data_IF_959079536654
#
_entry.id   IF_959079536654
#
_cell.length_a   1.000
_cell.length_b   1.000
_cell.length_c   1.000
_cell.angle_alpha   90.00
_cell.angle_beta   90.00
_cell.angle_gamma   90.00
#
_symmetry.space_group_name_H-M   'P 1'
#
loop_
_entity.id
_entity.type
_entity.pdbx_description
1 polymer ?
#
# COMPACT_ATOMS: atom_id res chain seq x y z
N UNK A 1 54.75 24.93 1.89
CA UNK A 1 53.85 24.07 2.60
C UNK A 1 52.52 24.10 1.65
N UNK A 2 51.88 23.09 1.28
CA UNK A 2 50.92 22.97 0.11
C UNK A 2 49.46 23.30 0.70
N UNK A 3 48.71 24.34 0.06
CA UNK A 3 46.92 24.43 0.91
C UNK A 3 46.57 23.47 -0.25
N UNK A 4 46.90 22.70 -0.69
CA UNK A 4 46.25 21.04 -1.49
C UNK A 4 45.09 20.57 -0.46
N UNK A 5 45.64 20.12 0.53
CA UNK A 5 44.95 19.10 1.41
C UNK A 5 43.12 19.84 1.94
N UNK A 6 43.09 21.36 2.20
CA UNK A 6 42.16 21.54 2.87
C UNK A 6 40.63 21.36 1.70
N UNK A 7 40.93 21.87 0.11
CA UNK A 7 40.54 22.09 -0.49
C UNK A 7 39.22 20.63 -0.39
N UNK A 8 40.07 19.48 -0.80
CA UNK A 8 39.68 18.14 -0.92
C UNK A 8 39.01 17.80 -0.03
N UNK A 9 38.62 17.90 1.42
CA UNK A 9 38.23 17.76 2.17
C UNK A 9 36.77 18.26 2.03
N UNK A 10 36.29 19.42 1.72
CA UNK A 10 35.04 20.03 1.26
C UNK A 10 34.59 19.33 0.56
N UNK A 11 35.42 18.77 -0.29
CA UNK A 11 34.56 17.70 -1.71
C UNK A 11 34.26 16.71 -1.19
N UNK A 12 34.75 16.16 0.17
CA UNK A 12 33.87 15.03 0.59
C UNK A 12 33.27 15.01 1.48
N UNK A 13 32.29 16.00 1.61
CA UNK A 13 31.05 16.49 2.45
C UNK A 13 29.80 15.62 2.02
N UNK A 14 29.72 14.72 2.25
CA UNK A 14 28.54 13.78 1.63
C UNK A 14 27.26 14.64 1.49
N UNK A 15 26.64 15.85 0.78
CA UNK A 15 25.12 15.93 0.69
C UNK A 15 24.33 15.37 1.10
N UNK A 16 24.07 15.12 2.33
CA UNK A 16 22.99 14.43 2.81
C UNK A 16 21.98 14.89 2.40
N UNK A 17 21.09 14.53 0.85
CA UNK A 17 19.47 15.42 0.67
C UNK A 17 18.68 14.92 1.76
N UNK A 18 18.26 15.56 2.27
CA UNK A 18 16.89 15.56 2.96
C UNK A 18 15.81 15.42 1.99
N UNK A 19 14.98 14.55 1.89
CA UNK A 19 13.90 14.01 1.59
C UNK A 19 12.31 14.34 2.45
N UNK A 20 11.62 14.18 1.85
CA UNK A 20 10.52 14.51 2.89
C UNK A 20 9.03 13.04 2.38
N UNK A 21 8.41 12.02 3.25
CA UNK A 21 8.40 10.84 2.76
C UNK A 21 7.26 10.81 3.59
N UNK A 22 5.90 10.71 2.40
CA UNK A 22 4.75 10.48 2.86
C UNK A 22 3.96 9.54 3.17
N UNK A 23 4.33 8.44 4.44
CA UNK A 23 3.07 7.79 4.74
C UNK A 23 1.88 7.63 4.77
N UNK A 24 0.67 6.77 3.78
CA UNK A 24 -0.35 6.43 3.72
C UNK A 24 -0.82 4.94 3.91
N UNK A 25 -1.60 5.21 5.20
CA UNK A 25 -2.35 3.84 5.66
C UNK A 25 -3.55 4.09 6.56
N UNK A 26 -4.39 4.26 6.22
CA UNK A 26 -5.70 4.96 6.21
C UNK A 26 -6.80 4.11 7.28
N UNK A 27 -6.72 2.55 7.06
CA UNK A 27 -7.16 1.43 7.84
C UNK A 27 -6.66 0.15 7.62
N UNK A 28 -7.07 -0.47 8.91
CA UNK A 28 -6.32 -1.86 9.08
C UNK A 28 -6.21 -2.16 10.22
N UNK A 29 -5.47 -3.15 10.52
CA UNK A 29 -4.79 -4.07 11.78
C UNK A 29 -3.48 -3.00 12.67
N UNK A 30 -3.49 -3.05 13.51
CA UNK A 30 -1.74 -2.93 14.61
C UNK A 30 -0.50 -3.80 13.47
N UNK A 31 -1.12 -4.88 12.95
CA UNK A 31 0.38 -5.76 12.34
C UNK A 31 0.16 -4.67 11.12
N UNK A 32 -0.19 -3.72 10.24
CA UNK A 32 0.09 -3.02 9.45
C UNK A 32 1.20 -2.02 9.55
N UNK A 33 0.47 -1.63 10.73
CA UNK A 33 1.53 -0.40 11.77
C UNK A 33 2.88 -0.84 11.70
N UNK A 34 3.22 -2.12 12.35
CA UNK A 34 4.04 -2.64 12.99
C UNK A 34 5.26 -2.59 11.86
N UNK A 35 4.61 -2.93 10.34
CA UNK A 35 5.27 -3.13 9.31
C UNK A 35 5.73 -2.09 8.78
N UNK A 36 5.02 -0.75 8.87
CA UNK A 36 5.36 -0.04 8.13
C UNK A 36 6.74 1.10 8.99
N UNK A 37 6.28 0.67 10.48
CA UNK A 37 7.23 1.90 11.24
C UNK A 37 8.56 1.82 11.16
N UNK A 38 9.28 0.39 11.14
CA UNK A 38 10.51 0.17 11.32
C UNK A 38 11.08 1.10 10.05
N UNK A 39 10.63 1.58 9.01
CA UNK A 39 10.86 1.60 7.97
C UNK A 39 10.74 3.27 7.89
N UNK A 40 9.65 3.72 8.23
CA UNK A 40 9.86 5.22 8.74
C UNK A 40 10.69 5.67 9.88
N UNK A 41 11.09 4.83 10.66
CA UNK A 41 12.28 5.20 11.92
C UNK A 41 13.57 5.00 11.04
N UNK A 42 13.84 4.20 10.29
CA UNK A 42 15.23 4.30 9.31
C UNK A 42 15.58 5.17 8.61
N UNK A 43 14.26 6.02 7.96
CA UNK A 43 14.28 7.31 7.40
C UNK A 43 14.50 8.50 8.26
N UNK A 44 13.65 8.63 9.14
CA UNK A 44 14.40 9.75 10.15
C UNK A 44 15.68 9.19 10.86
N UNK A 45 15.96 8.34 11.05
CA UNK A 45 17.74 7.94 11.61
C UNK A 45 18.41 8.98 10.23
N UNK A 46 17.88 8.53 9.32
CA UNK A 46 18.78 9.19 8.18
C UNK A 46 19.06 10.41 7.87
N UNK A 47 18.21 11.48 8.85
CA UNK A 47 18.01 13.00 8.65
C UNK A 47 16.46 12.90 7.24
N UNK A 48 15.80 11.83 7.21
CA UNK A 48 14.45 12.45 6.22
C UNK A 48 13.80 13.33 7.02
N UNK A 49 12.66 13.63 6.46
CA UNK A 49 11.24 14.11 6.71
C UNK A 49 10.17 13.04 6.52
N UNK A 50 9.69 12.76 7.75
CA UNK A 50 8.15 12.05 7.35
C UNK A 50 7.17 12.13 7.78
N UNK A 51 5.77 12.33 6.98
CA UNK A 51 4.82 12.55 7.27
C UNK A 51 3.89 11.32 7.62
N UNK A 52 3.10 11.21 8.52
CA UNK A 52 2.12 9.97 8.02
C UNK A 52 0.71 10.36 8.15
N UNK A 53 -0.32 9.58 7.54
CA UNK A 53 -2.23 9.25 7.69
C UNK A 53 -2.14 8.09 8.03
N UNK A 54 -2.19 8.14 9.59
CA UNK A 54 -2.43 6.61 9.83
C UNK A 54 -3.92 6.69 10.62
N UNK A 55 -4.28 5.32 10.78
CA UNK A 55 -5.96 5.24 11.55
C UNK A 55 -5.12 5.26 12.85
N UNK A 56 -4.06 5.06 13.70
CA UNK A 56 -4.34 4.96 14.73
C UNK A 56 -2.62 4.96 15.04
N UNK A 57 -2.50 6.48 16.22
CA UNK A 57 -1.18 6.43 16.69
C UNK A 57 0.26 5.47 16.60
N UNK A 58 1.23 6.28 15.83
CA UNK A 58 2.93 4.53 15.83
C UNK A 58 3.38 5.28 17.16
N UNK A 59 3.39 6.19 17.82
CA UNK A 59 4.08 6.13 19.03
C UNK A 59 5.20 6.74 18.70
N UNK A 60 5.86 7.26 17.46
CA UNK A 60 7.02 7.87 16.89
C UNK A 60 7.35 9.03 17.55
N UNK A 61 8.45 9.74 18.35
CA UNK A 61 8.45 11.13 18.74
C UNK A 61 10.12 11.12 17.91
N UNK A 62 9.98 12.20 17.35
CA UNK A 62 11.15 12.66 16.12
C UNK A 62 10.93 13.67 15.97
N UNK A 63 11.73 15.09 15.80
CA UNK A 63 11.76 16.80 15.58
C UNK A 63 11.08 16.70 14.23
N UNK A 64 11.59 15.40 13.22
CA UNK A 64 11.52 15.57 11.94
C UNK A 64 10.26 15.14 11.35
N UNK A 65 9.37 14.39 12.04
CA UNK A 65 8.02 13.38 12.12
C UNK A 65 6.76 14.22 12.31
N UNK A 66 6.10 14.29 11.58
CA UNK A 66 4.59 14.18 11.64
C UNK A 66 3.78 13.25 11.37
N UNK A 67 2.89 13.50 12.27
CA UNK A 67 1.31 12.18 12.42
C UNK A 67 0.17 13.09 12.42
N UNK A 68 -0.69 12.92 11.41
CA UNK A 68 -1.97 12.55 11.04
C UNK A 68 -2.75 11.44 11.45
N UNK A 69 -3.31 11.22 12.34
CA UNK A 69 -4.04 10.19 13.15
C UNK A 69 -5.71 10.32 12.98
N UNK A 70 -5.72 9.59 12.03
CA UNK A 70 -7.57 9.85 11.12
C UNK A 70 -8.32 8.20 11.79
N UNK A 71 -9.20 8.61 12.69
CA UNK A 71 -9.48 7.61 13.50
C UNK A 71 -10.38 6.34 12.71
N UNK A 72 -10.60 5.28 12.26
CA UNK A 72 -10.72 4.80 11.24
C UNK A 72 -12.19 3.73 12.16
N UNK A 73 -12.76 3.28 11.55
CA UNK A 73 -13.94 2.38 11.75
C UNK A 73 -13.80 0.90 11.48
N UNK A 74 -12.77 0.58 11.25
CA UNK A 74 -12.06 -0.32 10.51
C UNK A 74 -12.34 -1.72 11.51
N UNK A 75 -12.10 -1.75 12.51
CA UNK A 75 -12.58 -2.34 13.87
C UNK A 75 -13.77 -2.82 14.18
N UNK A 76 -15.03 -1.65 13.27
CA UNK A 76 -16.01 -2.29 13.71
C UNK A 76 -16.53 -2.44 12.54
N UNK A 77 -15.88 -2.30 11.72
CA UNK A 77 -16.53 -2.58 10.06
C UNK A 77 -16.29 -4.44 9.99
N UNK A 78 -14.62 -4.84 10.55
CA UNK A 78 -14.27 -6.15 10.62
C UNK A 78 -14.94 -6.88 11.75
N UNK A 79 -15.42 -6.37 12.90
CA UNK A 79 -16.56 -7.10 13.87
C UNK A 79 -17.92 -7.23 13.09
N UNK A 80 -18.29 -6.30 11.91
CA UNK A 80 -19.58 -6.54 11.67
C UNK A 80 -19.94 -7.71 10.15
N UNK A 81 -18.75 -7.47 9.97
CA UNK A 81 -18.11 -8.48 8.56
C UNK A 81 -17.95 -10.33 9.15
N UNK A 82 -17.22 -9.96 10.54
CA UNK A 82 -17.27 -11.58 11.15
C UNK A 82 -18.74 -11.93 11.46
N UNK A 83 -19.57 -10.96 12.23
CA UNK A 83 -21.01 -11.54 12.72
C UNK A 83 -21.46 -11.77 11.80
N UNK A 84 -21.67 -11.17 10.83
CA UNK A 84 -22.38 -11.66 8.90
C UNK A 84 -22.07 -13.10 8.74
N UNK A 85 -20.37 -13.30 8.44
CA UNK A 85 -19.94 -14.60 7.95
C UNK A 85 -20.44 -16.27 9.15
N UNK A 86 -20.56 -15.48 10.33
CA UNK A 86 -21.19 -16.48 11.56
C UNK A 86 -22.70 -16.86 11.04
N UNK A 87 -23.28 -15.97 11.28
CA UNK A 87 -24.99 -15.81 10.77
C UNK A 87 -25.20 -16.72 9.83
N UNK A 88 -24.42 -16.14 8.52
CA UNK A 88 -24.76 -16.83 7.19
C UNK A 88 -24.60 -18.54 7.11
N UNK A 89 -23.32 -18.75 8.16
CA UNK A 89 -22.99 -20.41 8.09
C UNK A 89 -21.66 -20.56 6.99
N UNK A 90 -21.22 -19.22 6.57
CA UNK A 90 -20.33 -19.24 5.10
C UNK A 90 -18.95 -19.99 5.68
N UNK A 91 -18.61 -21.08 5.18
CA UNK A 91 -17.29 -21.37 4.69
C UNK A 91 -16.38 -20.56 3.80
N UNK A 92 -15.13 -20.25 4.18
CA UNK A 92 -14.03 -20.50 3.62
C UNK A 92 -13.69 -21.09 2.07
N UNK A 93 -14.18 -22.01 2.03
CA UNK A 93 -14.45 -23.17 1.41
C UNK A 93 -15.33 -22.78 0.12
N UNK A 94 -16.21 -21.72 0.53
CA UNK A 94 -17.60 -21.76 -0.21
C UNK A 94 -17.42 -20.48 -1.28
N UNK A 95 -17.18 -20.56 -2.87
CA UNK A 95 -16.80 -19.74 -4.14
C UNK A 95 -17.87 -18.40 -3.82
N UNK A 96 -19.31 -18.71 -3.50
CA UNK A 96 -19.92 -17.37 -3.15
C UNK A 96 -19.99 -16.90 -1.47
N UNK A 97 -19.26 -17.23 -0.79
CA UNK A 97 -18.69 -16.84 0.66
C UNK A 97 -17.78 -15.49 0.03
N UNK A 98 -16.83 -15.91 -0.71
CA UNK A 98 -15.78 -15.12 -1.26
C UNK A 98 -16.36 -13.88 -2.37
N UNK A 99 -17.39 -13.77 -2.98
CA UNK A 99 -18.03 -12.75 -3.92
C UNK A 99 -18.72 -11.79 -2.63
N UNK A 100 -19.60 -12.32 -1.59
CA UNK A 100 -20.29 -11.65 -0.47
C UNK A 100 -19.17 -11.01 0.54
N UNK A 101 -18.05 -11.36 0.51
CA UNK A 101 -16.94 -11.06 0.96
C UNK A 101 -16.62 -9.59 0.84
N UNK A 102 -15.72 -10.07 -0.92
CA UNK A 102 -15.58 -9.11 -1.32
C UNK A 102 -16.54 -7.56 -1.97
N UNK A 103 -17.54 -8.24 -2.16
CA UNK A 103 -18.75 -6.73 -1.85
C UNK A 103 -18.74 -6.29 -0.68
N UNK A 104 -19.04 -7.10 0.23
CA UNK A 104 -18.73 -6.23 1.76
C UNK A 104 -17.50 -5.43 1.92
N UNK A 105 -16.36 -5.92 1.35
CA UNK A 105 -15.27 -5.05 1.60
C UNK A 105 -15.18 -4.10 0.52
N UNK A 106 -15.75 -4.25 -0.45
CA UNK A 106 -15.57 -3.06 -0.94
C UNK A 106 -16.16 -2.06 -0.91
N UNK A 107 -17.74 -2.23 -0.54
CA UNK A 107 -18.12 -1.14 0.14
C UNK A 107 -17.78 -0.07 1.20
N UNK A 108 -17.25 -0.71 2.20
CA UNK A 108 -16.79 -0.35 3.25
C UNK A 108 -15.29 0.16 3.49
N UNK A 109 -14.31 -0.28 2.44
CA UNK A 109 -13.15 0.00 2.46
C UNK A 109 -12.90 1.61 1.63
N UNK A 110 -14.25 1.95 0.92
CA UNK A 110 -14.65 3.28 -0.16
C UNK A 110 -15.13 4.39 0.96
N UNK A 111 -15.95 4.06 1.88
CA UNK A 111 -15.91 4.76 3.18
C UNK A 111 -15.45 5.27 3.59
N UNK A 112 -14.40 4.10 4.52
CA UNK A 112 -13.24 4.25 4.96
C UNK A 112 -11.95 5.47 4.41
N UNK A 113 -11.92 5.34 2.93
CA UNK A 113 -10.49 5.94 2.37
C UNK A 113 -11.22 7.37 2.39
N UNK A 114 -12.51 7.38 1.72
CA UNK A 114 -13.53 9.15 1.99
C UNK A 114 -13.29 9.52 2.86
N UNK A 115 -13.13 9.20 4.29
CA UNK A 115 -13.12 9.79 5.52
C UNK A 115 -11.84 10.20 5.48
N UNK A 116 -10.79 9.64 5.23
CA UNK A 116 -9.53 10.62 5.18
C UNK A 116 -9.60 11.77 4.31
N UNK A 117 -10.17 11.29 3.26
CA UNK A 117 -10.22 12.72 2.29
C UNK A 117 -10.78 14.19 2.80
N UNK A 118 -11.97 13.53 3.98
CA UNK A 118 -12.57 14.34 4.44
C UNK A 118 -12.13 15.28 5.35
N UNK A 119 -10.61 14.20 6.06
CA UNK A 119 -10.18 15.16 7.22
C UNK A 119 -9.79 16.27 7.55
N UNK A 120 -10.31 17.25 7.94
CA UNK A 120 -9.66 18.48 7.55
C UNK A 120 -8.28 18.78 7.65
N UNK A 121 -7.27 18.19 8.76
CA UNK A 121 -5.83 17.79 8.66
C UNK A 121 -5.32 17.40 7.73
N UNK A 122 -6.28 16.67 7.22
CA UNK A 122 -5.40 15.62 5.68
C UNK A 122 -5.68 17.01 4.59
N UNK A 123 -6.96 17.84 4.61
CA UNK A 123 -7.07 18.83 3.36
C UNK A 123 -5.80 20.10 3.92
N UNK A 124 -6.01 20.21 4.93
CA UNK A 124 -4.74 21.38 4.90
C UNK A 124 -3.44 20.79 4.69
N UNK A 125 -3.01 19.75 5.25
CA UNK A 125 -1.44 19.26 4.83
C UNK A 125 -1.44 19.39 3.13
N UNK A 126 -2.86 18.98 2.22
CA UNK A 126 -2.80 18.96 0.98
C UNK A 126 -2.19 20.20 0.50
N UNK A 127 -3.59 21.42 1.13
CA UNK A 127 -3.53 22.75 0.81
C UNK A 127 -2.14 23.55 1.09
N UNK A 128 -1.46 22.98 2.11
CA UNK A 128 -0.27 23.47 2.49
C UNK A 128 0.73 23.75 1.15
N UNK A 129 0.76 23.02 0.16
CA UNK A 129 1.86 22.62 -0.94
C UNK A 129 2.98 22.52 -0.33
N UNK A 130 3.17 21.57 1.15
CA UNK A 130 4.07 20.63 1.55
C UNK A 130 4.93 20.09 0.46
N UNK A 131 6.04 20.12 -0.38
CA UNK A 131 6.79 19.47 -1.19
C UNK A 131 7.26 17.93 -0.28
N UNK A 132 6.62 16.98 -1.23
CA UNK A 132 6.64 15.45 -1.13
C UNK A 132 7.67 14.58 -2.08
N UNK A 133 8.93 13.92 -1.64
CA UNK A 133 9.28 13.62 -2.19
C UNK A 133 8.64 12.18 -3.06
N UNK A 134 8.33 11.32 -1.99
CA UNK A 134 7.76 10.11 -2.39
C UNK A 134 6.52 9.64 -1.26
N UNK A 135 5.77 8.78 -1.62
CA UNK A 135 4.88 8.63 -0.98
C UNK A 135 4.60 6.91 -0.76
N UNK A 136 5.03 6.30 0.64
CA UNK A 136 4.89 5.24 0.59
C UNK A 136 3.54 4.46 1.44
N UNK A 137 2.40 3.33 -0.02
CA UNK A 137 1.40 3.25 0.38
C UNK A 137 1.55 1.40 0.72
N UNK A 138 0.13 1.18 1.28
CA UNK A 138 0.22 -0.65 1.18
C UNK A 138 -1.83 -0.81 0.51
N UNK A 139 -2.53 0.98 0.37
CA UNK A 139 -3.43 0.44 -0.14
C UNK A 139 -3.57 1.15 -1.60
N UNK A 140 -3.78 0.25 -2.96
CA UNK A 140 -3.57 0.97 -3.79
C UNK A 140 -4.88 2.03 -4.36
N UNK A 141 -6.44 2.08 -3.62
CA UNK A 141 -6.94 3.61 -4.14
C UNK A 141 -6.17 4.93 -3.12
N UNK A 142 -4.92 4.50 -2.59
CA UNK A 142 -4.55 6.23 -1.79
C UNK A 142 -3.70 6.33 -2.86
N UNK A 143 -3.61 5.97 -4.10
CA UNK A 143 -2.59 6.14 -5.34
C UNK A 143 -2.84 7.66 -5.70
N UNK A 144 -4.10 8.41 -5.10
CA UNK A 144 -4.98 9.83 -5.60
C UNK A 144 -3.89 10.80 -4.71
N UNK A 145 -3.08 10.08 -3.54
CA UNK A 145 -2.27 11.22 -2.49
C UNK A 145 -1.12 11.23 -4.21
N UNK A 146 -0.92 10.60 -4.44
CA UNK A 146 0.76 11.34 -5.32
C UNK A 146 0.45 11.83 -6.31
N UNK A 147 -1.22 11.84 -7.01
CA UNK A 147 -1.46 12.75 -8.21
C UNK A 147 -1.60 14.30 -7.15
N UNK A 148 -2.46 13.95 -6.06
CA UNK A 148 -2.26 15.48 -5.56
C UNK A 148 -1.32 15.72 -5.08
N UNK A 149 0.08 15.44 -4.86
CA UNK A 149 0.84 15.71 -4.09
C UNK A 149 2.14 15.48 -5.31
N UNK A 150 1.73 15.09 -6.33
CA UNK A 150 2.67 15.40 -7.72
C UNK A 150 4.11 14.17 -7.23
N UNK A 151 4.11 13.52 -6.43
CA UNK A 151 5.22 12.57 -5.86
C UNK A 151 5.22 11.48 -6.50
N UNK A 152 6.37 10.13 -6.65
CA UNK A 152 6.33 8.93 -6.64
C UNK A 152 5.49 8.07 -5.87
N UNK A 153 5.14 6.85 -6.01
CA UNK A 153 4.96 5.88 -4.99
C UNK A 153 5.96 4.75 -4.77
N UNK A 154 5.82 4.26 -3.60
CA UNK A 154 6.46 2.93 -2.94
C UNK A 154 5.43 2.36 -2.38
N UNK A 155 5.27 1.38 -3.26
CA UNK A 155 4.31 0.37 -3.13
C UNK A 155 4.34 -0.64 -1.97
N UNK A 156 3.55 -0.94 -0.79
CA UNK A 156 4.48 -1.69 0.33
C UNK A 156 3.17 -2.77 0.64
N UNK A 157 3.48 -3.91 0.69
CA UNK A 157 2.97 -4.94 0.41
C UNK A 157 3.35 -5.92 1.73
N UNK A 158 2.50 -5.93 2.80
CA UNK A 158 2.46 -6.91 4.06
C UNK A 158 2.43 -8.17 3.62
N UNK A 159 2.07 -9.04 2.44
CA UNK A 159 2.10 -10.69 1.91
C UNK A 159 2.82 -10.45 0.68
N UNK A 160 3.00 -11.42 0.19
CA UNK A 160 3.13 -11.91 -1.36
C UNK A 160 2.44 -10.66 -2.32
N UNK A 161 2.93 -10.16 -3.46
CA UNK A 161 2.22 -8.86 -4.41
C UNK A 161 0.80 -10.05 -4.60
N UNK A 162 -0.25 -9.55 -4.31
CA UNK A 162 -1.58 -10.00 -5.03
C UNK A 162 -2.14 -8.59 -6.13
N UNK A 163 -2.75 -9.73 -7.46
CA UNK A 163 -2.57 -8.73 -8.49
C UNK A 163 -2.71 -7.43 -8.18
N UNK A 164 -4.02 -7.12 -7.48
CA UNK A 164 -4.25 -5.53 -7.54
C UNK A 164 -3.12 -4.62 -7.12
N UNK A 165 -2.15 -5.17 -6.00
CA UNK A 165 -1.19 -4.41 -5.90
C UNK A 165 0.16 -4.50 -6.46
N UNK A 166 0.08 -5.60 -7.46
CA UNK A 166 1.27 -6.17 -8.65
C UNK A 166 1.16 -4.89 -9.80
N UNK A 167 -0.17 -4.67 -9.93
CA UNK A 167 -0.97 -3.55 -11.00
C UNK A 167 0.15 -2.48 -11.72
N UNK A 168 0.95 -2.07 -9.91
CA UNK A 168 1.53 -0.90 -10.43
C UNK A 168 2.55 -1.00 -11.04
N UNK A 169 3.64 -1.91 -10.62
CA UNK A 169 5.10 -2.47 -10.85
C UNK A 169 4.57 -3.39 -12.27
N UNK A 170 3.55 -4.11 -13.11
CA UNK A 170 3.76 -4.25 -14.53
C UNK A 170 3.55 -5.89 -14.52
N UNK A 171 4.32 -6.53 -13.28
CA UNK A 171 4.47 -7.56 -13.17
C UNK A 171 3.38 -8.27 -13.48
N UNK A 172 3.33 -9.23 -14.27
CA UNK A 172 2.65 -10.09 -14.16
C UNK A 172 2.53 -11.47 -13.44
N UNK A 173 1.52 -11.82 -12.70
CA UNK A 173 1.21 -13.16 -11.79
C UNK A 173 0.85 -14.24 -12.64
N UNK A 174 1.21 -15.37 -13.27
CA UNK A 174 1.39 -16.58 -13.46
C UNK A 174 0.24 -17.40 -12.83
N UNK A 175 -0.93 -17.41 -12.67
CA UNK A 175 -1.79 -18.06 -11.77
C UNK A 175 -1.90 -19.37 -12.28
N UNK A 176 -0.94 -20.27 -13.80
CA UNK A 176 -0.82 -21.46 -13.78
C UNK A 176 -0.01 -21.57 -12.74
N UNK A 177 0.78 -21.32 -12.36
CA UNK A 177 1.95 -21.64 -11.51
C UNK A 177 2.25 -21.03 -9.91
N UNK A 178 1.18 -20.24 -10.01
CA UNK A 178 1.32 -19.59 -8.36
C UNK A 178 -0.35 -19.30 -7.70
N UNK A 179 -0.39 -19.91 -6.40
CA UNK A 179 -1.77 -20.01 -5.99
C UNK A 179 -2.08 -18.66 -5.75
N UNK A 180 -3.54 -18.24 -5.87
CA UNK A 180 -3.78 -16.96 -5.35
C UNK A 180 -4.06 -16.71 -4.29
N UNK A 181 -3.86 -15.49 -3.49
CA UNK A 181 -3.76 -15.66 -2.32
C UNK A 181 -4.97 -16.18 -1.28
N UNK A 182 -6.18 -16.17 -2.26
CA UNK A 182 -7.15 -16.44 -1.64
C UNK A 182 -7.77 -17.83 -2.25
N UNK A 183 -7.09 -18.40 -3.02
CA UNK A 183 -7.60 -19.65 -3.55
C UNK A 183 -7.03 -20.95 -2.09
N UNK A 184 -7.91 -22.00 -1.89
CA UNK A 184 -6.94 -22.53 -0.83
C UNK A 184 -6.26 -23.79 -1.43
N UNK A 185 -5.47 -23.49 -2.48
CA UNK A 185 -4.71 -24.78 -3.02
C UNK A 185 -3.27 -24.03 -2.25
N UNK A 186 -2.19 -25.03 -2.67
CA UNK A 186 -0.92 -25.14 -2.19
C UNK A 186 0.05 -25.59 -3.58
N UNK A 187 1.42 -24.97 -3.51
CA UNK A 187 2.21 -25.76 -5.09
C UNK A 187 2.98 -27.23 -4.06
N UNK A 188 2.66 -28.61 -4.93
CA UNK A 188 2.16 -28.25 -6.36
C UNK A 188 0.88 -28.13 -6.78
N UNK A 189 0.45 -27.08 -7.54
CA UNK A 189 -0.93 -27.61 -8.31
C UNK A 189 -1.29 -28.48 -9.05
N UNK A 190 -2.18 -29.08 -8.82
CA UNK A 190 -3.04 -30.22 -10.27
C UNK A 190 -3.46 -29.73 -10.80
N UNK A 191 -3.73 -30.14 -12.65
CA UNK A 191 -3.85 -29.38 -13.27
C UNK A 191 -5.21 -28.20 -13.39
N UNK A 192 -6.10 -29.32 -12.69
CA UNK A 192 -7.71 -28.93 -12.33
C UNK A 192 -7.67 -28.21 -11.09
N UNK A 193 -6.96 -27.62 -10.50
CA UNK A 193 -6.46 -26.97 -9.29
C UNK A 193 -5.86 -25.75 -10.01
N UNK A 194 -5.22 -25.54 -11.14
CA UNK A 194 -4.35 -24.10 -11.71
C UNK A 194 -5.42 -23.53 -12.40
N UNK A 195 -6.47 -24.45 -13.33
CA UNK A 195 -7.50 -24.07 -14.03
C UNK A 195 -8.73 -23.30 -12.90
N UNK A 196 -8.50 -23.89 -11.72
CA UNK A 196 -9.68 -23.50 -11.15
C UNK A 196 -9.17 -22.10 -10.53
N UNK A 197 -7.74 -21.75 -9.94
CA UNK A 197 -6.71 -21.10 -9.51
C UNK A 197 -6.86 -20.06 -10.74
N UNK A 198 -6.88 -19.85 -11.96
CA UNK A 198 -6.72 -19.28 -12.92
C UNK A 198 -8.40 -18.23 -12.77
N UNK A 199 -9.53 -19.24 -13.05
CA UNK A 199 -10.51 -19.45 -13.10
C UNK A 199 -10.82 -17.50 -11.75
N UNK A 200 -10.47 -18.05 -10.54
CA UNK A 200 -10.55 -17.20 -9.90
C UNK A 200 -9.86 -16.16 -9.45
N UNK A 201 -8.93 -16.28 -9.93
CA UNK A 201 -7.59 -14.81 -10.05
C UNK A 201 -8.85 -13.98 -11.42
N UNK A 202 -9.05 -14.52 -12.32
CA UNK A 202 -9.89 -13.71 -13.34
C UNK A 202 -10.87 -13.20 -13.22
N UNK A 203 -12.02 -13.90 -12.02
CA UNK A 203 -13.15 -13.31 -11.45
C UNK A 203 -12.96 -12.13 -10.87
N UNK A 204 -12.20 -12.46 -9.59
CA UNK A 204 -11.43 -11.41 -8.76
C UNK A 204 -11.20 -10.09 -9.52
N UNK A 205 -10.22 -10.14 -10.13
CA UNK A 205 -9.53 -8.71 -10.70
C UNK A 205 -11.00 -7.94 -11.66
N UNK A 206 -11.39 -9.09 -12.63
CA UNK A 206 -12.53 -8.07 -13.27
C UNK A 206 -13.39 -7.38 -12.00
N UNK A 207 -13.90 -8.47 -10.73
CA UNK A 207 -14.90 -7.54 -9.92
C UNK A 207 -13.82 -6.78 -9.08
N UNK A 208 -12.71 -6.32 -9.02
CA UNK A 208 -12.17 -5.87 -8.51
C UNK A 208 -12.53 -4.54 -9.48
N UNK A 209 -11.91 -4.36 -10.64
CA UNK A 209 -11.94 -3.14 -11.70
C UNK A 209 -13.29 -2.89 -11.77
N UNK A 210 -14.44 -3.58 -11.89
CA UNK A 210 -16.02 -3.28 -12.14
C UNK A 210 -16.03 -2.16 -10.50
N UNK A 211 -15.79 -2.58 -9.56
CA UNK A 211 -15.86 -1.72 -8.47
C UNK A 211 -14.80 -0.62 -8.21
N UNK A 212 -13.91 -0.45 -8.74
CA UNK A 212 -13.26 0.56 -8.42
C UNK A 212 -13.79 1.65 -9.30
N UNK A 213 -14.38 0.83 -10.43
CA UNK A 213 -15.00 2.26 -12.02
C UNK A 213 -16.06 2.12 -11.21
N UNK A 214 -17.43 1.85 -10.20
CA UNK A 214 -18.32 2.56 -9.69
C UNK A 214 -17.79 3.69 -8.83
N UNK A 215 -16.71 3.85 -7.90
CA UNK A 215 -16.59 4.62 -6.58
C UNK A 215 -15.33 5.45 -7.15
N UNK A 216 -14.65 5.31 -8.33
CA UNK A 216 -13.59 6.21 -8.63
C UNK A 216 -14.64 7.81 -9.11
N UNK A 217 -16.24 7.62 -9.56
CA UNK A 217 -16.58 8.98 -9.88
C UNK A 217 -16.56 10.20 -8.31
N UNK A 218 -16.97 9.62 -7.40
CA UNK A 218 -17.35 9.96 -6.06
C UNK A 218 -15.54 10.72 -5.63
N UNK A 219 -14.83 10.12 -5.53
CA UNK A 219 -13.46 10.45 -5.38
C UNK A 219 -13.24 10.97 -6.43
N UNK A 220 -13.48 11.11 -7.77
CA UNK A 220 -12.70 12.10 -8.73
C UNK A 220 -13.79 13.90 -8.52
N UNK A 221 -15.30 13.79 -7.83
CA UNK A 221 -15.78 14.29 -7.58
C UNK A 221 -15.42 16.01 -6.31
N UNK A 222 -15.31 14.71 -5.86
CA UNK A 222 -14.68 15.35 -3.91
C UNK A 222 -13.34 15.89 -4.42
N UNK A 223 -12.26 15.07 -5.34
CA UNK A 223 -10.86 16.47 -5.09
C UNK A 223 -11.19 16.95 -6.02
N UNK A 224 -11.98 16.92 -7.34
CA UNK A 224 -11.87 18.32 -8.01
C UNK A 224 -12.88 19.58 -7.44
N UNK A 225 -13.60 19.35 -6.66
CA UNK A 225 -14.38 20.39 -5.63
C UNK A 225 -13.25 20.98 -4.84
N UNK A 226 -13.24 20.31 -4.15
CA UNK A 226 -12.33 20.28 -2.98
C UNK A 226 -10.57 21.00 -3.30
N UNK A 227 -10.09 20.67 -4.14
CA UNK A 227 -8.96 20.67 -4.61
C UNK A 227 -8.34 21.71 -5.75
N UNK A 228 -9.72 21.53 -6.91
CA UNK A 228 -9.45 22.09 -8.25
C UNK A 228 -9.06 21.05 -9.28
N UNK A 229 -8.52 20.06 -8.56
CA UNK A 229 -7.64 19.24 -9.54
C UNK A 229 -7.93 18.01 -10.11
N UNK A 230 -7.84 17.62 -11.71
CA UNK A 230 -8.54 16.52 -11.85
C UNK A 230 -7.44 15.25 -11.73
N UNK A 231 -8.13 14.12 -11.37
CA UNK A 231 -7.32 13.04 -10.69
C UNK A 231 -7.57 12.19 -12.24
N UNK A 232 -6.86 11.30 -12.24
CA UNK A 232 -6.70 9.82 -13.35
C UNK A 232 -7.45 8.60 -12.18
N UNK A 233 -7.83 8.05 -12.63
CA UNK A 233 -8.53 6.39 -12.32
C UNK A 233 -7.26 5.78 -11.63
N UNK A 234 -7.13 5.19 -10.38
CA UNK A 234 -6.33 4.77 -9.67
C UNK A 234 -5.28 3.58 -10.17
N UNK A 235 -6.07 3.12 -10.90
CA UNK A 235 -5.25 1.94 -11.81
C UNK A 235 -3.71 2.41 -13.17
N UNK A 236 -4.25 4.11 -13.27
CA UNK A 236 -3.19 4.57 -14.16
C UNK A 236 -2.50 5.27 -13.45
N UNK A 237 -2.89 5.78 -12.01
CA UNK A 237 -1.60 6.42 -11.25
C UNK A 237 -0.63 5.48 -10.82
N UNK A 238 -1.47 4.32 -10.68
CA UNK A 238 -0.44 2.68 -9.62
C UNK A 238 0.69 2.67 -10.97
N UNK A 239 0.52 2.55 -12.42
CA UNK A 239 1.28 2.38 -13.40
C UNK A 239 2.02 3.53 -13.75
N UNK A 240 1.36 4.66 -13.63
CA UNK A 240 2.32 5.69 -14.08
C UNK A 240 3.12 6.50 -13.04
N UNK A 241 3.02 6.53 -11.61
CA UNK A 241 3.91 6.61 -10.33
C UNK A 241 4.59 5.48 -9.35
N UNK A 242 4.25 4.29 -9.60
CA UNK A 242 4.42 3.52 -8.82
C UNK A 242 5.95 2.81 -9.33
N UNK A 243 7.18 3.34 -8.56
CA UNK A 243 8.29 3.15 -9.12
C UNK A 243 8.84 1.99 -8.18
N UNK A 244 8.49 1.84 -7.16
CA UNK A 244 8.87 0.23 -6.54
C UNK A 244 7.75 -0.40 -5.76
N UNK A 245 7.87 -1.33 -5.88
CA UNK A 245 7.05 -2.23 -5.12
C UNK A 245 7.64 -3.21 -3.49
N UNK A 246 7.55 -3.22 -2.38
CA UNK A 246 8.35 -3.41 -1.82
C UNK A 246 7.53 -4.86 -0.97
N UNK A 247 7.94 -6.02 -1.06
CA UNK A 247 6.87 -7.11 -0.72
C UNK A 247 7.82 -7.74 0.94
N UNK A 248 6.97 -8.10 1.70
CA UNK A 248 6.82 -8.80 2.61
C UNK A 248 6.90 -10.03 2.49
N UNK A 249 8.08 -10.68 1.67
CA UNK A 249 7.54 -12.45 1.33
C UNK A 249 9.13 -13.08 1.49
N UNK A 250 8.76 -14.28 1.96
CA UNK A 250 10.25 -15.23 1.70
C UNK A 250 9.98 -16.56 0.52
N UNK A 251 10.58 -16.33 -0.17
CA UNK A 251 10.63 -18.01 -1.18
C UNK A 251 10.41 -19.08 -0.20
N UNK A 252 10.82 -19.47 1.24
CA UNK A 252 10.97 -20.33 2.03
C UNK A 252 9.18 -20.46 2.52
N UNK A 253 8.36 -19.54 2.75
CA UNK A 253 7.36 -19.32 3.35
C UNK A 253 6.15 -19.36 1.97
N UNK A 254 6.31 -18.65 1.00
CA UNK A 254 5.68 -18.32 -0.21
C UNK A 254 6.02 -18.78 -1.59
N UNK A 255 6.58 -19.63 -1.50
CA UNK A 255 7.37 -20.38 -2.68
C UNK A 255 8.29 -19.09 -3.64
N UNK A 256 9.38 -19.65 -4.49
CA UNK A 256 9.66 -19.26 -5.69
C UNK A 256 8.98 -18.35 -6.47
N UNK A 257 9.07 -17.00 -6.48
CA UNK A 257 7.98 -15.72 -7.11
C UNK A 257 8.92 -15.72 -7.93
N UNK A 258 9.11 -15.39 -9.53
CA UNK A 258 9.35 -14.54 -10.63
C UNK A 258 9.12 -12.92 -10.29
N UNK A 259 9.96 -11.67 -9.92
CA UNK A 259 9.78 -10.79 -9.74
C UNK A 259 10.04 -9.77 -11.10
N UNK A 260 9.56 -8.93 -11.36
CA UNK A 260 10.74 -7.63 -12.12
C UNK A 260 11.50 -6.77 -10.88
N UNK A 261 12.91 -6.23 -11.57
CA UNK A 261 13.70 -4.98 -10.86
C UNK A 261 13.01 -4.66 -10.20
N UNK A 262 11.61 -3.67 -10.28
CA UNK A 262 11.13 -2.70 -9.27
C UNK A 262 10.43 -3.85 -8.21
N UNK A 263 10.25 -5.04 -8.26
CA UNK A 263 10.01 -5.73 -6.71
C UNK A 263 10.88 -5.91 -6.08
N UNK A 264 10.90 -5.34 -4.80
CA UNK A 264 11.83 -5.80 -3.57
C UNK A 264 11.38 -6.61 -2.55
N UNK A 265 11.98 -8.15 -2.23
CA UNK A 265 11.32 -8.79 -1.38
C UNK A 265 12.36 -7.99 0.18
N UNK A 266 11.39 -7.43 0.98
CA UNK A 266 11.64 -7.76 2.40
C UNK A 266 11.72 -8.23 3.10
N UNK A 267 12.35 -8.57 4.14
CA UNK A 267 12.29 -9.36 5.21
C UNK A 267 12.12 -8.85 6.22
N UNK A 268 11.05 -9.28 7.22
CA UNK A 268 10.68 -9.23 8.76
C UNK A 268 11.36 -9.70 9.89
N UNK A 269 12.54 -9.49 10.52
CA UNK A 269 12.46 -10.50 11.70
C UNK A 269 12.06 -9.46 12.66
N UNK A 270 11.33 -9.64 13.63
CA UNK A 270 10.54 -9.15 14.77
C UNK A 270 11.80 -8.02 15.15
N UNK A 271 11.24 -6.93 15.20
CA UNK A 271 12.18 -5.75 15.40
C UNK A 271 13.40 -5.25 14.21
N UNK A 272 13.39 -6.13 13.07
CA UNK A 272 14.30 -5.38 11.81
C UNK A 272 13.25 -5.91 10.53
N UNK A 273 13.44 -4.47 9.39
CA UNK A 273 13.73 -4.79 8.18
C UNK A 273 14.85 -4.74 7.94
N UNK A 274 15.29 -6.18 7.19
CA UNK A 274 16.39 -6.12 6.36
C UNK A 274 16.51 -6.34 5.02
N UNK A 275 16.23 -5.41 4.10
CA UNK A 275 17.18 -5.63 2.79
C UNK A 275 18.13 -6.66 2.15
N UNK A 276 17.66 -7.44 2.15
CA UNK A 276 18.98 -8.69 1.94
C UNK A 276 19.72 -8.06 0.43
N UNK A 277 20.82 -8.44 -0.33
CA UNK A 277 21.61 -7.83 -0.91
C UNK A 277 21.25 -8.24 -2.54
#
# INVERSE_FOLDING_TARGET
MSTIPLFLSVLLVPIAFTHHVLFVHNFGTKSHLILMKPLAEELLKRGHKVSSIFFKPTGLKHENYTEMVIPSQFDAVMGAYSKKSMEKGQSEYNPFFWIWAMGFYAEKMEDLAMDVFKSEEVVEFIKSGSKVDAMVNMQPGNSIFAELLNCPIVQFSGVQPVPFIAMGTTNVINHSLQPYAIAPHIEPMSFVQRVQNHLLSLVTDLWIDWYHNQMFPYQKDFVQKEFGIEISHWVKTLREKCALLLACCHPITHGAWQYLPNIIEVRFTIGFCMVWP
#
